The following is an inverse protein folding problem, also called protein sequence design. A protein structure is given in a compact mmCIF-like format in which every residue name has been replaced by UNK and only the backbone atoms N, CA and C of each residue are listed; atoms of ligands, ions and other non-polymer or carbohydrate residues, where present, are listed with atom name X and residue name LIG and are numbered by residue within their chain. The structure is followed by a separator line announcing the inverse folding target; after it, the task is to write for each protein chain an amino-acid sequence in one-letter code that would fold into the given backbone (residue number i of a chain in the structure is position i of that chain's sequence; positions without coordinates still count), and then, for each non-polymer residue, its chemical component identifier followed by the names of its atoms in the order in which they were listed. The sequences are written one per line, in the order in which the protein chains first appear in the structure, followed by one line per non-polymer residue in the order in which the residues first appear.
data_IF_536305974782
#
_entry.id   IF_536305974782
#
_cell.length_a   1.000
_cell.length_b   1.000
_cell.length_c   1.000
_cell.angle_alpha   90.00
_cell.angle_beta   90.00
_cell.angle_gamma   90.00
#
_symmetry.space_group_name_H-M   'P 1'
#
loop_
_entity.id
_entity.type
_entity.pdbx_description
1 polymer ?
#
# COMPACT_ATOMS: atom_id res chain seq x y z
N UNK A 1 25.75 12.61 -11.15
CA UNK A 1 24.76 13.28 -12.27
C UNK A 1 23.64 12.72 -12.00
N UNK A 2 22.52 12.77 -11.43
CA UNK A 2 21.39 12.51 -11.30
C UNK A 2 20.61 12.44 -12.74
N UNK A 3 20.41 11.02 -13.22
CA UNK A 3 19.45 10.71 -14.55
C UNK A 3 18.18 10.93 -14.48
N UNK A 4 17.74 11.26 -15.04
CA UNK A 4 15.69 11.17 -15.13
C UNK A 4 15.27 10.79 -16.46
N UNK A 5 14.67 9.51 -16.06
CA UNK A 5 13.87 9.15 -17.00
C UNK A 5 12.55 9.35 -17.29
N UNK A 6 11.59 9.07 -17.90
CA UNK A 6 10.41 9.18 -17.77
C UNK A 6 9.91 7.07 -18.12
N UNK A 7 9.18 7.44 -16.98
CA UNK A 7 8.22 6.01 -16.85
C UNK A 7 6.64 6.21 -16.87
N UNK A 8 5.68 5.22 -17.46
CA UNK A 8 4.59 4.38 -17.45
C UNK A 8 4.32 3.61 -16.10
N UNK A 9 3.43 4.22 -15.47
CA UNK A 9 3.08 3.58 -14.15
C UNK A 9 1.42 3.18 -14.78
N UNK A 10 1.31 1.66 -14.95
CA UNK A 10 0.13 1.19 -14.90
C UNK A 10 -0.56 0.66 -13.71
N UNK A 11 -1.83 0.97 -13.01
CA UNK A 11 -1.83 0.61 -11.48
C UNK A 11 -3.57 0.16 -11.80
N UNK A 12 -3.93 -0.47 -10.49
CA UNK A 12 -5.55 -0.54 -10.43
C UNK A 12 -5.99 -1.55 -9.04
N UNK A 13 -7.07 -2.15 -9.15
CA UNK A 13 -7.48 -2.95 -8.22
C UNK A 13 -7.43 -4.10 -8.32
N UNK A 14 -7.21 -5.20 -7.79
CA UNK A 14 -7.02 -6.69 -8.37
C UNK A 14 -8.24 -7.46 -8.44
N UNK A 15 -9.23 -6.60 -7.79
CA UNK A 15 -10.52 -7.11 -7.65
C UNK A 15 -11.42 -6.27 -8.93
N UNK A 16 -10.81 -5.47 -9.83
CA UNK A 16 -11.53 -5.04 -11.04
C UNK A 16 -10.41 -4.96 -12.42
N UNK A 17 -11.36 -5.04 -13.38
CA UNK A 17 -10.36 -5.73 -14.95
C UNK A 17 -10.11 -3.90 -15.28
N UNK A 18 -10.35 -2.58 -14.51
CA UNK A 18 -9.91 -1.06 -15.05
C UNK A 18 -8.85 -1.02 -14.18
N UNK A 19 -7.71 -0.38 -15.86
CA UNK A 19 -6.50 -0.07 -15.69
C UNK A 19 -6.29 1.25 -15.27
N UNK A 20 -5.80 1.94 -15.11
CA UNK A 20 -5.20 3.43 -14.64
C UNK A 20 -4.07 3.08 -14.94
N UNK A 21 -3.67 4.22 -15.23
CA UNK A 21 -2.10 5.19 -16.10
C UNK A 21 -1.90 6.49 -15.55
N UNK A 22 -0.50 6.61 -15.13
CA UNK A 22 0.46 8.13 -14.69
C UNK A 22 1.18 8.10 -15.49
N UNK A 23 2.36 8.93 -15.52
CA UNK A 23 3.56 8.95 -16.02
C UNK A 23 4.21 10.12 -15.33
N UNK A 24 5.61 9.19 -14.93
CA UNK A 24 6.28 10.07 -13.84
C UNK A 24 7.80 10.30 -14.41
N UNK A 25 7.96 11.09 -14.22
CA UNK A 25 9.63 11.58 -14.22
C UNK A 25 10.41 11.62 -13.02
N UNK A 26 11.82 10.07 -12.87
CA UNK A 26 12.32 10.39 -11.66
C UNK A 26 13.55 9.64 -11.83
N UNK A 27 14.25 9.39 -10.59
CA UNK A 27 15.74 8.52 -11.35
C UNK A 27 15.51 6.82 -10.83
N UNK A 28 15.81 6.40 -11.81
CA UNK A 28 15.33 4.68 -11.64
C UNK A 28 15.54 3.98 -10.20
N UNK A 29 16.32 4.39 -9.46
CA UNK A 29 16.44 4.19 -7.81
C UNK A 29 15.40 4.32 -7.25
N UNK A 30 14.20 5.63 -7.24
CA UNK A 30 12.91 5.68 -7.18
C UNK A 30 11.84 5.57 -7.58
N UNK A 31 11.87 4.62 -8.58
CA UNK A 31 10.68 4.80 -9.74
C UNK A 31 9.49 3.84 -9.05
N UNK A 32 10.12 2.66 -7.88
CA UNK A 32 9.25 1.64 -7.43
C UNK A 32 8.64 2.76 -6.41
N UNK A 33 9.12 3.14 -5.56
CA UNK A 33 8.64 4.02 -4.05
C UNK A 33 8.36 5.22 -4.95
N UNK A 34 7.92 5.92 -5.97
CA UNK A 34 7.46 6.76 -6.60
C UNK A 34 5.53 6.13 -7.53
N UNK A 35 5.50 4.97 -7.80
CA UNK A 35 5.01 4.11 -8.27
C UNK A 35 4.30 3.96 -7.41
N UNK A 36 4.85 3.54 -5.88
CA UNK A 36 3.54 2.95 -4.55
C UNK A 36 3.18 4.36 -4.27
N UNK A 37 3.74 5.36 -4.08
CA UNK A 37 3.05 6.32 -3.73
C UNK A 37 2.10 6.62 -4.35
N UNK A 38 1.71 6.60 -5.99
CA UNK A 38 0.40 6.53 -6.62
C UNK A 38 -0.37 5.26 -6.61
N UNK A 39 0.01 4.73 -6.40
CA UNK A 39 -0.60 3.49 -5.73
C UNK A 39 -1.62 3.45 -4.72
N UNK A 40 -0.98 4.17 -3.57
CA UNK A 40 -1.38 4.56 -1.91
C UNK A 40 -2.75 5.74 -2.39
N UNK A 41 -1.94 6.73 -2.49
CA UNK A 41 -2.94 7.41 -3.03
C UNK A 41 -4.51 7.17 -3.61
N UNK A 42 -4.29 6.66 -4.87
CA UNK A 42 -5.38 5.83 -5.55
C UNK A 42 -6.67 5.33 -4.56
N UNK A 43 -5.68 4.19 -3.96
CA UNK A 43 -6.49 3.16 -2.81
C UNK A 43 -7.12 4.47 -1.83
N UNK A 44 -6.16 5.18 -1.11
CA UNK A 44 -6.87 6.19 -0.45
C UNK A 44 -7.94 6.65 -0.97
N UNK A 45 -8.45 7.58 -1.79
CA UNK A 45 -9.11 8.44 -2.35
C UNK A 45 -10.40 7.15 -2.41
N UNK A 46 -9.74 6.21 -2.81
CA UNK A 46 -11.11 5.02 -3.36
C UNK A 46 -11.93 4.83 -1.66
N UNK A 47 -11.31 4.76 -0.82
CA UNK A 47 -11.57 4.90 0.41
C UNK A 47 -12.14 5.98 1.22
N UNK A 48 -12.11 6.99 0.79
CA UNK A 48 -12.44 8.25 1.20
C UNK A 48 -13.98 8.48 0.41
N UNK A 49 -14.11 8.11 -0.69
CA UNK A 49 -14.95 8.12 -1.76
C UNK A 49 -16.41 6.46 -1.73
N UNK A 50 -15.89 5.74 -0.52
CA UNK A 50 -16.74 4.38 -0.13
C UNK A 50 -16.98 3.59 -1.19
N UNK A 51 -16.17 3.75 -2.27
CA UNK A 51 -16.03 2.38 -3.11
C UNK A 51 -15.64 1.20 -2.52
N UNK A 52 -14.43 1.39 -1.98
CA UNK A 52 -14.25 0.13 -0.71
C UNK A 52 -14.00 0.63 0.44
N UNK A 53 -13.98 -0.69 1.07
CA UNK A 53 -13.63 -0.41 2.51
C UNK A 53 -12.44 -0.92 2.95
N UNK A 54 -11.98 0.15 3.74
CA UNK A 54 -10.47 -0.71 4.30
C UNK A 54 -10.71 -0.53 6.32
N UNK A 55 -9.81 -1.28 6.94
CA UNK A 55 -10.22 -1.00 8.02
C UNK A 55 -8.98 0.27 8.38
N UNK A 56 -9.11 0.50 10.05
CA UNK A 56 -8.01 1.32 10.58
C UNK A 56 -7.23 0.71 10.86
N UNK A 57 -6.03 1.53 11.20
CA UNK A 57 -4.58 0.54 12.05
C UNK A 57 -5.33 0.31 13.28
N UNK A 58 -6.05 0.99 13.85
CA UNK A 58 -6.79 0.60 15.30
C UNK A 58 -7.68 -0.55 15.20
N UNK A 59 -7.99 -0.77 14.18
CA UNK A 59 -8.68 -2.46 13.83
C UNK A 59 -7.56 -3.23 14.12
N UNK A 60 -6.62 -3.46 13.34
CA UNK A 60 -5.48 -4.41 12.70
C UNK A 60 -4.35 -4.60 14.99
N UNK A 61 -4.50 -2.81 15.59
CA UNK A 61 -3.85 -3.39 17.10
C UNK A 61 -4.69 -4.07 17.65
N UNK A 62 -6.13 -4.02 17.56
CA UNK A 62 -6.84 -4.97 18.75
C UNK A 62 -6.73 -6.25 18.31
N UNK A 63 -7.01 -6.38 16.77
CA UNK A 63 -6.76 -8.14 16.31
C UNK A 63 -5.74 -8.33 17.09
N UNK A 64 -4.39 -7.71 16.96
CA UNK A 64 -2.90 -8.36 17.74
C UNK A 64 -3.28 -9.08 19.09
N UNK A 65 -3.70 -7.30 19.77
CA UNK A 65 -3.76 -7.58 21.06
C UNK A 65 -5.12 -9.16 21.54
N UNK A 66 -6.14 -9.17 20.73
CA UNK A 66 -6.85 -10.50 21.05
C UNK A 66 -6.00 -12.00 20.48
N UNK A 67 -5.84 -11.49 19.72
CA UNK A 67 -4.75 -13.20 19.52
C UNK A 67 -3.56 -13.48 20.79
N UNK A 68 -2.65 -12.47 20.55
CA UNK A 68 -1.99 -12.31 21.94
C UNK A 68 -2.42 -12.65 23.42
N UNK A 69 -3.76 -12.34 23.18
CA UNK A 69 -4.34 -12.30 25.01
C UNK A 69 -5.32 -14.02 24.89
N UNK A 70 -5.63 -14.42 23.99
CA UNK A 70 -5.72 -16.05 23.68
C UNK A 70 -4.65 -17.01 23.96
N UNK A 71 -3.48 -16.16 23.41
CA UNK A 71 -2.39 -17.49 23.68
C UNK A 71 -1.51 -16.97 24.89
N UNK A 72 -1.91 -16.12 25.94
CA UNK A 72 -1.62 -15.93 27.24
C UNK A 72 0.22 -15.19 27.13
N UNK A 73 0.36 -14.34 25.70
CA UNK A 73 1.88 -13.83 25.06
C UNK A 73 1.89 -12.41 25.49
N UNK A 74 2.68 -11.96 26.17
CA UNK A 74 2.65 -10.57 26.14
C UNK A 74 3.73 -9.37 24.98
N UNK A 75 3.91 -8.90 24.69
CA UNK A 75 4.28 -8.20 23.77
C UNK A 75 4.69 -6.51 23.88
N UNK A 76 5.82 -6.02 24.11
CA UNK A 76 5.59 -4.77 24.31
C UNK A 76 4.85 -4.18 23.64
N UNK A 77 4.55 -2.77 23.76
CA UNK A 77 3.39 -2.03 22.88
C UNK A 77 3.85 -1.60 21.23
N UNK A 78 5.38 -1.33 21.67
CA UNK A 78 6.34 -0.78 20.28
C UNK A 78 5.85 -1.87 19.35
N UNK A 79 6.07 -3.67 19.84
CA UNK A 79 5.80 -4.75 18.96
C UNK A 79 4.78 -5.02 18.43
N UNK A 80 3.44 -4.53 18.84
CA UNK A 80 2.25 -4.94 18.84
C UNK A 80 1.95 -3.60 17.62
N UNK A 81 2.49 -2.44 17.71
CA UNK A 81 1.94 -1.21 16.40
C UNK A 81 2.58 -2.17 15.07
N UNK A 82 4.26 -2.35 15.38
CA UNK A 82 4.57 -2.60 14.19
C UNK A 82 4.36 -4.22 13.21
N UNK A 83 3.27 -5.03 14.14
CA UNK A 83 2.85 -5.96 13.36
C UNK A 83 1.65 -5.39 12.91
N UNK A 84 0.62 -5.02 13.85
CA UNK A 84 -0.44 -4.36 12.90
C UNK A 84 -0.33 -3.00 11.92
N UNK A 85 0.40 -2.62 11.86
CA UNK A 85 1.25 -1.58 10.41
C UNK A 85 1.69 -2.52 9.41
N UNK A 86 2.13 -3.76 9.56
CA UNK A 86 2.56 -4.86 9.09
C UNK A 86 1.14 -5.06 7.63
N UNK A 87 0.27 -5.81 8.87
CA UNK A 87 -1.19 -6.16 8.47
C UNK A 87 -1.77 -5.10 7.39
N UNK A 88 -1.57 -3.72 8.26
CA UNK A 88 -2.67 -2.60 7.49
C UNK A 88 -2.10 -2.63 5.98
N UNK A 89 -0.68 -2.52 5.88
CA UNK A 89 -0.13 -2.55 4.21
C UNK A 89 0.22 -3.17 3.32
N UNK A 90 0.02 -4.91 4.21
CA UNK A 90 -0.09 -6.21 3.65
C UNK A 90 -1.63 -6.05 2.95
N UNK A 91 -2.29 -5.45 3.27
CA UNK A 91 -3.96 -5.86 3.10
C UNK A 91 -3.86 -4.98 2.02
N UNK A 92 -3.45 -3.75 1.60
CA UNK A 92 -3.40 -2.88 0.80
C UNK A 92 -2.47 -3.61 -0.35
N UNK A 93 -0.91 -3.87 -0.32
CA UNK A 93 -1.00 -4.33 -1.14
C UNK A 93 -1.61 -5.69 -1.71
N UNK A 94 -2.07 -6.14 -1.55
CA UNK A 94 -2.98 -7.55 -1.74
C UNK A 94 -4.28 -6.90 -2.46
N UNK A 95 -4.54 -5.69 -2.32
CA UNK A 95 -6.14 -5.37 -3.19
C UNK A 95 -5.57 -4.83 -4.22
N UNK A 96 -4.47 -4.23 -4.38
CA UNK A 96 -4.10 -3.51 -5.21
C UNK A 96 -2.73 -3.90 -6.41
N UNK A 97 -2.19 -3.56 -8.02
CA UNK A 97 -1.70 -3.92 -8.38
C UNK A 97 -0.66 -2.54 -9.09
N UNK A 98 0.38 -2.89 -9.55
CA UNK A 98 0.96 -2.13 -10.71
C UNK A 98 2.30 -2.67 -11.31
N UNK A 99 2.56 -1.69 -12.71
CA UNK A 99 3.45 -2.34 -13.80
C UNK A 99 3.94 -1.01 -14.10
N UNK A 100 5.51 -0.95 -13.96
CA UNK A 100 6.28 0.24 -14.45
C UNK A 100 6.94 -0.02 -15.50
N UNK A 101 6.85 1.06 -16.26
CA UNK A 101 7.62 0.25 -17.58
C UNK A 101 8.75 1.83 -18.14
N UNK A 102 9.30 1.77 -18.77
CA UNK A 102 10.07 3.07 -19.48
C UNK A 102 9.20 3.66 -20.28
N UNK A 103 9.39 4.90 -20.68
CA UNK A 103 8.39 5.52 -21.18
C UNK A 103 9.34 6.35 -22.29
N UNK A 104 9.52 6.31 -23.57
CA UNK A 104 10.14 7.39 -24.24
C UNK A 104 10.09 8.41 -25.31
#
# INVERSE_FOLDING_TARGET
MIMNYRYHVKYGLRSDDQAHSAFIVCDPGMVNLRAQTIVDAFYDNLVEQGVIFDNTIDYYVEQVRDELAKEHIQWAEEAIWVDAYTRYYTHRSLATWYQVEEAY
#
